data_IF_211795794435
#
_entry.id   IF_211795794435
#
_cell.length_a   1.000
_cell.length_b   1.000
_cell.length_c   1.000
_cell.angle_alpha   90.00
_cell.angle_beta   90.00
_cell.angle_gamma   90.00
#
_symmetry.space_group_name_H-M   'P 1'
#
loop_
_entity.id
_entity.type
_entity.pdbx_description
1 polymer ?
#
# COMPACT_ATOMS: atom_id res chain seq x y z
N UNK A 1 -8.17 -6.02 -7.62
CA UNK A 1 -7.19 -5.64 -6.96
C UNK A 1 -5.97 -5.04 -7.80
N UNK A 2 -5.21 -4.21 -7.05
CA UNK A 2 -4.14 -3.27 -7.64
C UNK A 2 -3.04 -3.95 -7.49
N UNK A 3 -2.02 -3.84 -7.92
CA UNK A 3 -0.81 -4.04 -8.01
C UNK A 3 0.51 -2.83 -8.08
N UNK A 4 1.04 -2.24 -7.14
CA UNK A 4 1.71 -1.21 -7.27
C UNK A 4 3.36 -1.27 -6.14
N UNK A 5 3.69 -0.38 -6.72
CA UNK A 5 5.59 -0.17 -5.67
C UNK A 5 5.30 0.87 -4.61
N UNK A 6 5.75 0.70 -3.85
CA UNK A 6 5.60 1.62 -2.41
C UNK A 6 6.63 2.46 -2.83
N UNK A 7 6.10 3.79 -2.96
CA UNK A 7 7.33 4.90 -3.37
C UNK A 7 7.91 5.61 -1.83
N UNK A 8 7.70 5.48 -0.62
CA UNK A 8 7.92 5.29 0.32
C UNK A 8 6.84 5.57 1.27
N UNK A 9 7.56 5.10 3.13
CA UNK A 9 6.58 4.81 4.04
C UNK A 9 7.61 5.37 5.24
N UNK A 10 6.50 6.70 6.35
CA UNK A 10 7.04 7.04 7.41
C UNK A 10 6.39 6.34 8.82
N UNK A 11 7.48 5.12 9.37
CA UNK A 11 6.68 4.73 10.19
C UNK A 11 6.05 5.60 11.51
N UNK A 12 7.48 6.47 11.60
CA UNK A 12 7.16 7.55 12.81
C UNK A 12 5.76 8.57 12.44
N UNK A 13 5.32 8.65 11.18
CA UNK A 13 4.49 9.65 10.76
C UNK A 13 2.65 8.59 10.65
N UNK A 14 3.03 7.22 10.51
CA UNK A 14 2.33 6.27 10.11
C UNK A 14 1.52 6.42 8.85
N UNK A 15 2.25 6.30 7.84
CA UNK A 15 1.27 6.62 6.65
C UNK A 15 2.80 6.68 5.07
N UNK A 16 2.20 6.22 3.82
CA UNK A 16 2.98 6.59 2.95
C UNK A 16 2.03 6.50 1.68
N UNK A 17 3.20 6.53 0.88
CA UNK A 17 2.27 5.90 -0.77
C UNK A 17 2.89 5.08 -1.57
N UNK A 18 2.01 4.53 -2.15
CA UNK A 18 1.92 3.53 -3.10
C UNK A 18 1.47 3.97 -4.54
N UNK A 19 2.76 3.46 -5.45
CA UNK A 19 2.65 3.82 -7.19
C UNK A 19 1.83 3.01 -7.85
N UNK A 20 0.30 2.94 -7.91
CA UNK A 20 0.07 1.59 -9.04
C UNK A 20 0.85 1.67 -10.62
N UNK A 21 0.80 0.18 -10.41
CA UNK A 21 1.63 -0.35 -11.62
C UNK A 21 0.20 0.32 -13.06
N UNK A 22 -0.50 0.63 -13.03
CA UNK A 22 -1.33 0.89 -14.04
C UNK A 22 -1.32 2.45 -14.31
N UNK A 23 -0.10 2.93 -13.73
CA UNK A 23 -0.19 4.95 -14.15
C UNK A 23 -0.87 5.97 -13.37
N UNK A 24 -2.29 5.19 -13.13
CA UNK A 24 -2.67 6.20 -11.58
C UNK A 24 -1.89 7.58 -10.47
N UNK A 25 -3.02 7.87 -10.35
CA UNK A 25 -2.19 8.68 -8.90
C UNK A 25 -1.67 7.59 -7.74
N UNK A 26 -0.84 8.06 -7.42
CA UNK A 26 -0.64 7.80 -5.55
C UNK A 26 -1.53 7.16 -5.06
N UNK A 27 -1.57 6.22 -4.22
CA UNK A 27 -2.08 5.90 -3.06
C UNK A 27 -1.84 6.22 -2.08
N UNK A 28 -2.81 6.65 -0.92
CA UNK A 28 -2.29 6.69 0.37
C UNK A 28 -2.20 5.60 1.01
N UNK A 29 -1.13 5.03 1.96
CA UNK A 29 -1.19 3.06 3.09
C UNK A 29 -0.97 4.60 4.06
N UNK A 30 -2.11 3.74 4.93
CA UNK A 30 -1.90 4.28 6.34
C UNK A 30 -1.15 2.73 6.85
N UNK A 31 -0.50 3.43 8.41
CA UNK A 31 -0.11 2.23 9.42
C UNK A 31 -0.77 0.96 9.77
N UNK A 32 -2.11 1.22 9.99
CA UNK A 32 -3.15 0.74 10.55
C UNK A 32 -3.46 -0.49 9.27
N UNK A 33 -3.52 -0.61 7.90
CA UNK A 33 -3.49 -1.27 6.93
C UNK A 33 -2.08 -2.24 6.83
N UNK A 34 -1.39 -1.61 7.36
CA UNK A 34 0.24 -2.36 7.43
C UNK A 34 -0.54 -3.68 8.11
N UNK A 35 -0.38 -2.81 9.57
CA UNK A 35 -0.16 -3.78 10.80
C UNK A 35 -1.78 -4.96 10.50
N UNK A 36 -2.79 -4.43 9.91
CA UNK A 36 -3.34 -5.57 9.37
C UNK A 36 -3.15 -6.42 8.57
N UNK A 37 -2.21 -6.11 7.67
CA UNK A 37 -1.53 -7.16 6.47
C UNK A 37 -0.45 -8.14 7.42
N UNK A 38 -0.75 -7.67 8.48
CA UNK A 38 0.52 -8.88 9.05
C UNK A 38 1.96 -8.13 9.19
N UNK A 39 2.48 -6.55 8.58
CA UNK A 39 3.31 -6.29 8.87
C UNK A 39 3.79 -5.27 9.32
N UNK A 40 5.11 -5.00 9.51
CA UNK A 40 5.59 -3.61 10.84
C UNK A 40 5.41 -2.10 9.98
N UNK A 41 6.44 -2.86 8.95
CA UNK A 41 6.58 -1.49 8.22
C UNK A 41 6.34 -1.75 6.69
N UNK A 42 6.92 -0.63 5.57
CA UNK A 42 6.67 -1.09 4.32
C UNK A 42 8.19 -0.40 3.65
N UNK A 43 8.82 -1.40 3.24
CA UNK A 43 10.06 -0.53 2.07
C UNK A 43 9.83 0.04 0.97
N UNK A 44 10.77 1.14 0.94
CA UNK A 44 10.74 2.01 -0.76
C UNK A 44 11.13 0.69 -1.84
N UNK A 45 10.25 0.58 -2.47
CA UNK A 45 10.40 0.19 -4.01
C UNK A 45 9.61 -1.55 -3.38
N UNK A 46 9.22 -2.00 -2.49
CA UNK A 46 8.56 -2.67 -2.15
C UNK A 46 7.30 -2.81 -3.38
N UNK A 47 7.05 -4.38 -3.45
CA UNK A 47 5.97 -4.64 -4.49
C UNK A 47 4.48 -5.23 -3.40
N UNK A 48 3.69 -4.44 -3.78
CA UNK A 48 2.52 -4.59 -2.67
C UNK A 48 1.36 -5.25 -4.08
N UNK A 49 0.21 -6.07 -3.62
CA UNK A 49 -1.14 -6.01 -3.96
C UNK A 49 -2.03 -5.18 -3.03
N UNK A 50 -3.23 -4.25 -3.56
CA UNK A 50 -4.19 -3.81 -2.57
C UNK A 50 -5.38 -3.04 -2.79
N UNK A 51 -6.32 -3.43 -2.24
CA UNK A 51 -7.75 -2.73 -2.91
C UNK A 51 -7.39 -1.20 -2.65
N UNK A 52 -8.26 -0.46 -3.66
CA UNK A 52 -8.08 0.90 -3.54
C UNK A 52 -9.54 1.11 -3.04
N UNK A 53 -9.57 1.75 -2.29
CA UNK A 53 -10.73 2.50 -1.25
C UNK A 53 -10.45 3.61 -1.49
N UNK A 54 -11.61 4.53 -1.82
CA UNK A 54 -11.86 6.18 -1.82
C UNK A 54 -12.41 6.26 -0.19
N UNK A 55 -11.26 7.30 0.51
CA UNK A 55 -11.99 7.84 1.99
C UNK A 55 -12.30 9.37 1.42
N UNK A 56 -13.62 8.91 1.34
CA UNK A 56 -14.16 10.46 1.74
C UNK A 56 -13.65 11.73 2.41
N UNK A 57 -13.55 11.03 3.96
CA UNK A 57 -13.23 12.35 5.06
C UNK A 57 -12.08 12.84 4.99
N UNK A 58 -11.62 12.05 3.89
CA UNK A 58 -9.85 12.98 3.32
C UNK A 58 -9.64 13.69 2.04
N UNK A 59 -11.02 12.19 1.02
CA UNK A 59 -10.76 13.41 -0.17
C UNK A 59 -9.85 12.32 -1.28
N UNK A 60 -8.99 11.03 -0.44
CA UNK A 60 -8.40 10.46 -1.26
C UNK A 60 -8.24 8.81 -1.43
N UNK A 61 -8.31 8.23 -2.44
CA UNK A 61 -7.62 7.04 -2.37
C UNK A 61 -6.77 6.36 -2.04
N UNK A 62 -7.44 5.28 -0.69
CA UNK A 62 -6.54 4.73 0.35
C UNK A 62 -6.08 3.09 -0.31
N UNK A 63 -5.05 2.85 0.16
CA UNK A 63 -4.81 1.09 -0.15
C UNK A 63 -5.15 0.11 1.02
N UNK A 64 -5.99 -0.81 1.05
CA UNK A 64 -7.08 -1.81 1.70
C UNK A 64 -5.88 -2.98 1.55
N UNK A 65 -6.19 -4.11 2.51
CA UNK A 65 -6.05 -5.42 2.02
C UNK A 65 -5.00 -5.91 1.09
N UNK A 66 -3.71 -5.00 2.14
CA UNK A 66 -2.15 -4.86 1.67
C UNK A 66 -1.63 -6.55 1.53
N UNK A 67 -0.99 -7.57 0.27
CA UNK A 67 -0.65 -9.01 0.00
C UNK A 67 0.61 -8.37 -0.67
N UNK A 68 1.46 -9.29 -0.05
CA UNK A 68 3.02 -9.02 -0.79
C UNK A 68 2.87 -9.90 -2.20
N UNK A 69 3.00 -9.01 -2.94
CA UNK A 69 3.13 -9.54 -4.89
C UNK A 69 4.48 -10.28 -5.27
N UNK A 70 4.05 -11.11 -5.99
CA UNK A 70 5.31 -11.49 -6.65
C UNK A 70 6.17 -12.59 -6.34
N UNK A 71 5.67 -13.12 -4.73
CA UNK A 71 6.70 -13.82 -4.65
C UNK A 71 6.20 -15.54 -3.41
N UNK A 72 5.65 -15.31 -3.97
CA UNK A 72 5.00 -16.30 -3.44
C UNK A 72 5.10 -17.12 -3.47
N UNK A 73 4.98 -17.30 -3.37
CA UNK A 73 5.16 -17.90 -3.39
C UNK A 73 5.17 -19.30 -3.24
N UNK A 74 5.81 -18.78 -3.68
CA UNK A 74 5.23 -19.81 -3.26
C UNK A 74 5.72 -20.90 -2.59
N UNK A 75 5.65 -20.78 -2.66
CA UNK A 75 5.42 -21.74 -2.17
C UNK A 75 5.68 -22.46 -1.66
#
# INVERSE_FOLDING_TARGET
>A
MTIGTVRWFDVPKGYGFIKPDDGGVDVLVDICAVERAGMASLDQGQRLSFEVVRDERIGRSCAENLGVSGLQARH
#
